data_IF_829322104350
#
_entry.id   IF_829322104350
#
_cell.length_a   1.000
_cell.length_b   1.000
_cell.length_c   1.000
_cell.angle_alpha   90.00
_cell.angle_beta   90.00
_cell.angle_gamma   90.00
#
_symmetry.space_group_name_H-M   'P 1'
#
loop_
_entity.id
_entity.type
_entity.pdbx_description
1 polymer ?
#
# COMPACT_ATOMS: atom_id res chain seq x y z
N UNK A 1 16.41 -93.34 48.64
CA UNK A 1 17.27 -94.39 47.95
C UNK A 1 16.81 -93.74 46.53
N UNK A 2 18.08 -93.63 45.31
CA UNK A 2 17.40 -93.62 43.66
C UNK A 2 16.38 -91.92 43.49
N UNK A 3 17.15 -91.56 42.37
CA UNK A 3 18.01 -91.46 41.02
C UNK A 3 17.51 -89.86 40.77
N UNK A 4 18.59 -89.17 40.55
CA UNK A 4 19.60 -88.81 38.86
C UNK A 4 18.67 -89.15 37.97
N UNK A 5 18.02 -87.87 37.07
CA UNK A 5 18.91 -87.74 35.50
C UNK A 5 18.70 -86.91 35.52
N UNK A 6 19.64 -85.33 35.48
CA UNK A 6 20.92 -85.29 34.32
C UNK A 6 20.31 -84.88 32.70
N UNK A 7 20.73 -83.29 32.79
CA UNK A 7 20.62 -83.20 31.47
C UNK A 7 19.64 -82.95 31.03
N UNK A 8 19.78 -81.03 30.26
CA UNK A 8 19.60 -81.08 28.62
C UNK A 8 19.57 -79.06 29.35
N UNK A 9 20.25 -78.33 28.98
CA UNK A 9 21.49 -78.50 27.83
C UNK A 9 21.76 -76.31 27.28
N UNK A 10 22.63 -76.66 26.68
CA UNK A 10 22.88 -75.25 26.36
C UNK A 10 22.38 -73.88 27.23
N UNK A 11 23.50 -73.11 26.73
CA UNK A 11 24.20 -71.75 26.79
C UNK A 11 23.13 -70.56 27.29
N UNK A 12 23.68 -69.38 27.37
CA UNK A 12 24.97 -68.96 27.42
C UNK A 12 24.82 -67.29 27.88
N UNK A 13 26.06 -66.71 28.09
CA UNK A 13 26.20 -65.09 28.25
C UNK A 13 25.20 -64.40 28.77
N UNK A 14 25.55 -63.67 29.96
CA UNK A 14 25.98 -62.57 30.25
C UNK A 14 24.63 -61.03 30.21
N UNK A 15 24.15 -60.52 31.19
CA UNK A 15 23.46 -59.38 31.11
C UNK A 15 24.77 -58.20 30.59
N UNK A 16 24.58 -58.11 29.22
CA UNK A 16 25.13 -56.18 28.30
C UNK A 16 23.91 -55.57 29.49
N UNK A 17 24.67 -54.26 30.53
CA UNK A 17 24.59 -53.43 30.12
C UNK A 17 24.25 -52.63 29.04
N UNK A 18 22.67 -51.97 29.06
CA UNK A 18 22.35 -50.88 28.48
C UNK A 18 22.47 -49.87 29.33
N UNK A 19 23.27 -48.39 28.73
CA UNK A 19 23.15 -47.35 29.23
C UNK A 19 21.82 -46.74 29.05
N UNK A 20 21.16 -46.41 30.40
CA UNK A 20 19.82 -45.67 30.64
C UNK A 20 20.24 -44.44 29.32
N UNK A 21 19.37 -44.36 28.04
CA UNK A 21 19.10 -43.29 27.33
C UNK A 21 18.45 -42.25 28.45
N UNK A 22 18.90 -41.18 29.36
CA UNK A 22 17.93 -40.19 29.96
C UNK A 22 16.98 -39.51 28.51
N UNK A 23 16.25 -39.71 27.88
CA UNK A 23 15.31 -39.59 27.28
C UNK A 23 14.53 -38.05 28.31
N UNK A 24 15.58 -37.27 27.41
CA UNK A 24 15.07 -35.54 28.04
C UNK A 24 13.96 -35.45 26.80
N UNK A 25 12.80 -35.29 26.33
CA UNK A 25 11.79 -35.11 25.46
C UNK A 25 12.10 -33.79 24.77
N UNK A 26 12.55 -33.56 23.21
CA UNK A 26 12.72 -32.59 23.00
C UNK A 26 11.82 -31.51 22.96
N UNK A 27 12.89 -30.68 23.36
CA UNK A 27 12.01 -29.35 24.32
C UNK A 27 10.60 -28.84 23.22
N UNK A 28 9.49 -28.69 23.37
CA UNK A 28 8.66 -28.17 23.19
C UNK A 28 9.71 -26.67 22.73
N UNK A 29 9.59 -26.11 21.87
CA UNK A 29 10.08 -24.86 21.49
C UNK A 29 8.79 -24.14 21.74
N UNK A 30 8.46 -23.89 22.79
CA UNK A 30 7.64 -22.63 23.57
C UNK A 30 7.64 -21.12 22.95
N UNK A 31 6.87 -21.46 21.91
CA UNK A 31 6.99 -19.82 20.80
C UNK A 31 5.99 -18.90 21.45
N UNK A 32 6.74 -18.46 22.81
CA UNK A 32 6.33 -17.10 23.97
C UNK A 32 7.18 -16.11 23.52
N UNK A 33 8.14 -16.31 22.60
CA UNK A 33 9.31 -14.96 22.25
C UNK A 33 8.22 -13.96 21.09
N UNK A 34 7.23 -14.25 20.07
CA UNK A 34 6.62 -13.52 19.41
C UNK A 34 5.87 -12.40 19.99
N UNK A 35 4.88 -12.82 20.64
CA UNK A 35 4.57 -11.46 21.45
C UNK A 35 4.89 -10.67 22.17
N UNK A 36 6.25 -10.77 23.15
CA UNK A 36 7.03 -9.86 23.51
C UNK A 36 7.37 -8.75 22.53
N UNK A 37 8.19 -9.41 21.41
CA UNK A 37 9.42 -8.42 20.52
C UNK A 37 8.23 -7.26 20.05
N UNK A 38 6.78 -8.16 19.31
CA UNK A 38 5.71 -7.71 18.58
C UNK A 38 5.29 -5.98 19.88
N UNK A 39 5.12 -6.46 20.73
CA UNK A 39 4.39 -5.53 22.20
C UNK A 39 5.63 -4.43 22.27
N UNK A 40 7.06 -4.82 22.27
CA UNK A 40 8.08 -3.98 22.44
C UNK A 40 8.13 -2.60 21.50
N UNK A 41 7.75 -3.51 20.39
CA UNK A 41 7.94 -2.80 18.67
C UNK A 41 7.16 -1.59 18.92
N UNK A 42 5.61 -2.58 19.22
CA UNK A 42 4.03 -1.64 19.02
C UNK A 42 4.36 -0.11 20.29
N UNK A 43 5.31 -0.28 21.25
CA UNK A 43 5.64 0.22 22.93
C UNK A 43 6.28 1.34 21.88
N UNK A 44 7.10 1.00 21.76
CA UNK A 44 8.28 2.00 21.46
C UNK A 44 7.60 2.59 19.89
N UNK A 45 6.80 2.56 18.89
CA UNK A 45 6.24 2.92 17.87
C UNK A 45 5.70 3.98 17.98
N UNK A 46 4.58 3.48 19.29
CA UNK A 46 3.43 4.35 20.16
C UNK A 46 3.78 5.20 20.43
N UNK A 47 5.08 5.81 21.38
CA UNK A 47 5.78 6.47 22.02
C UNK A 47 6.61 7.36 21.12
N UNK A 48 6.99 6.97 20.01
CA UNK A 48 7.53 7.91 18.75
C UNK A 48 6.75 8.72 17.86
N UNK A 49 4.97 7.91 17.99
CA UNK A 49 3.70 8.89 17.43
C UNK A 49 3.78 9.69 18.42
N UNK A 50 3.34 9.15 19.58
CA UNK A 50 3.17 10.15 20.77
C UNK A 50 3.58 12.00 20.65
N UNK A 51 4.98 11.19 20.16
CA UNK A 51 5.58 12.56 20.49
C UNK A 51 5.68 13.41 18.63
N UNK A 52 5.69 12.57 17.73
CA UNK A 52 5.26 13.41 16.43
C UNK A 52 4.03 13.54 16.12
N UNK A 53 3.08 13.50 17.14
CA UNK A 53 1.89 13.67 16.65
C UNK A 53 1.42 14.72 17.84
N UNK A 54 2.21 15.25 18.50
CA UNK A 54 1.81 16.55 19.41
C UNK A 54 3.07 17.70 18.73
N UNK A 55 3.85 17.31 17.80
CA UNK A 55 4.03 17.87 16.90
C UNK A 55 3.30 18.59 15.52
N UNK A 56 2.80 17.52 14.86
CA UNK A 56 1.68 17.46 13.79
C UNK A 56 0.71 17.89 14.21
N UNK A 57 -0.03 17.84 15.63
CA UNK A 57 -1.12 18.64 16.41
C UNK A 57 -0.72 19.90 16.21
N UNK A 58 0.11 20.35 16.54
CA UNK A 58 0.02 22.06 16.69
C UNK A 58 0.74 23.06 15.27
N UNK A 59 1.20 22.42 14.34
CA UNK A 59 1.53 22.56 12.91
C UNK A 59 0.19 22.53 12.49
N UNK A 60 -0.38 21.28 12.77
CA UNK A 60 -2.35 21.51 11.84
C UNK A 60 -2.98 22.50 12.78
N UNK A 61 -2.88 22.70 13.64
CA UNK A 61 -3.75 23.91 14.03
C UNK A 61 -3.46 25.31 13.62
N UNK A 62 -2.45 25.59 12.93
CA UNK A 62 -2.01 27.06 12.33
C UNK A 62 -2.25 26.50 11.16
N UNK A 63 -2.33 25.60 10.62
CA UNK A 63 -2.14 25.54 9.15
C UNK A 63 -4.05 25.33 8.65
N UNK A 64 -4.52 24.72 9.26
CA UNK A 64 -5.55 23.99 9.13
C UNK A 64 -6.79 25.39 9.03
N UNK A 65 -6.63 26.46 9.97
CA UNK A 65 -7.71 27.79 9.71
C UNK A 65 -7.76 28.27 8.11
N UNK A 66 -6.37 28.23 7.43
CA UNK A 66 -6.38 28.91 6.38
C UNK A 66 -6.65 27.58 5.36
N UNK A 67 -6.37 26.67 5.38
CA UNK A 67 -6.71 25.56 4.44
C UNK A 67 -8.19 25.56 4.90
N UNK A 68 -8.86 25.83 5.85
CA UNK A 68 -10.51 25.35 5.95
C UNK A 68 -10.74 26.36 5.02
N UNK A 69 -10.66 27.65 4.96
CA UNK A 69 -11.39 28.65 4.81
C UNK A 69 -11.28 28.60 3.47
N UNK A 70 -9.80 28.24 2.80
CA UNK A 70 -10.15 28.51 1.12
C UNK A 70 -10.23 26.82 0.28
N UNK A 71 -10.63 25.55 1.40
CA UNK A 71 -11.14 24.67 0.98
C UNK A 71 -13.07 25.15 0.98
N UNK A 72 -13.47 25.90 1.84
CA UNK A 72 -15.25 26.49 1.88
C UNK A 72 -15.02 26.70 0.63
N UNK A 73 -14.35 27.84 0.44
CA UNK A 73 -15.04 28.66 -1.27
C UNK A 73 -14.41 27.47 -2.36
N UNK A 74 -13.50 26.79 -2.75
CA UNK A 74 -13.58 25.86 -3.55
C UNK A 74 -14.52 24.39 -3.70
N UNK A 75 -14.98 23.69 -2.75
CA UNK A 75 -15.88 23.08 -2.65
C UNK A 75 -17.06 23.97 -2.82
N UNK A 76 -17.76 25.15 -2.56
CA UNK A 76 -18.64 25.78 -2.78
C UNK A 76 -18.75 25.29 -4.03
N UNK A 77 -17.86 25.78 -4.67
CA UNK A 77 -18.34 26.06 -6.05
C UNK A 77 -18.51 24.43 -7.20
N UNK A 78 -17.61 23.62 -6.20
CA UNK A 78 -17.60 22.12 -6.90
C UNK A 78 -18.25 21.11 -6.40
N UNK A 79 -19.10 21.37 -5.41
CA UNK A 79 -20.19 20.07 -4.90
C UNK A 79 -20.98 19.90 -5.86
N UNK A 80 -21.52 20.71 -7.14
CA UNK A 80 -22.50 20.08 -7.73
C UNK A 80 -22.13 19.16 -9.51
N UNK A 81 -20.81 19.57 -9.14
CA UNK A 81 -19.96 18.54 -10.27
C UNK A 81 -19.35 17.43 -9.48
N UNK A 82 -18.85 17.35 -8.24
CA UNK A 82 -18.66 15.94 -7.42
C UNK A 82 -20.03 14.91 -6.91
N UNK A 83 -21.45 16.01 -6.59
CA UNK A 83 -22.53 15.50 -6.39
C UNK A 83 -23.27 14.64 -8.05
N UNK A 84 -22.81 14.63 -9.01
CA UNK A 84 -23.56 14.15 -9.60
C UNK A 84 -22.38 13.57 -10.54
N UNK A 85 -21.36 13.35 -10.20
CA UNK A 85 -19.69 12.05 -10.74
C UNK A 85 -20.66 10.92 -9.53
N UNK A 86 -20.44 11.11 -8.39
CA UNK A 86 -21.13 10.39 -7.53
C UNK A 86 -22.27 9.80 -7.87
N UNK A 87 -23.27 10.28 -8.14
CA UNK A 87 -24.79 9.78 -8.72
C UNK A 87 -24.50 8.85 -9.78
N UNK A 88 -23.66 9.31 -10.62
CA UNK A 88 -23.73 8.34 -11.75
C UNK A 88 -22.70 6.71 -11.06
N UNK A 89 -21.76 6.88 -10.13
CA UNK A 89 -21.41 5.88 -9.71
C UNK A 89 -22.00 5.42 -8.81
N UNK A 90 -22.87 5.75 -8.10
CA UNK A 90 -24.04 5.34 -7.20
C UNK A 90 -25.08 4.63 -8.17
N UNK A 91 -25.40 5.20 -9.34
CA UNK A 91 -25.99 4.05 -10.29
C UNK A 91 -25.38 3.39 -11.00
N UNK A 92 -24.15 2.70 -11.54
CA UNK A 92 -23.64 2.02 -11.59
C UNK A 92 -23.30 0.90 -10.91
N UNK A 93 -22.90 0.90 -9.61
CA UNK A 93 -22.88 0.36 -8.54
C UNK A 93 -24.42 -0.52 -8.30
N UNK A 94 -25.29 0.40 -8.32
CA UNK A 94 -26.88 -0.04 -8.34
C UNK A 94 -26.86 -0.98 -9.39
N UNK A 95 -26.78 -0.96 -10.72
CA UNK A 95 -26.78 -1.42 -11.36
C UNK A 95 -26.43 -2.59 -11.62
N UNK A 96 -24.87 -3.04 -10.89
CA UNK A 96 -24.03 -4.24 -10.90
C UNK A 96 -24.68 -4.96 -9.58
N UNK A 97 -25.19 -4.22 -8.60
CA UNK A 97 -25.76 -5.05 -8.16
C UNK A 97 -26.65 -5.68 -8.18
N UNK A 98 -27.39 -5.47 -8.73
CA UNK A 98 -29.27 -5.89 -9.13
C UNK A 98 -28.46 -6.90 -9.98
N UNK A 99 -27.41 -6.67 -11.12
CA UNK A 99 -26.67 -7.85 -11.81
C UNK A 99 -26.64 -8.96 -10.99
N UNK A 100 -25.82 -8.80 -10.07
CA UNK A 100 -24.90 -9.80 -8.98
C UNK A 100 -26.49 -10.81 -8.32
N UNK A 101 -27.87 -9.59 -7.92
CA UNK A 101 -28.58 -9.92 -7.07
C UNK A 101 -29.85 -11.07 -7.95
N UNK A 102 -30.08 -11.08 -9.17
CA UNK A 102 -30.35 -11.81 -10.08
C UNK A 102 -29.14 -13.05 -10.43
N UNK A 103 -28.22 -13.06 -10.25
CA UNK A 103 -27.68 -14.27 -10.29
C UNK A 103 -27.14 -15.26 -9.00
N UNK A 104 -25.99 -15.61 -9.12
CA UNK A 104 -25.90 -16.38 -7.79
C UNK A 104 -25.29 -16.46 -6.79
N UNK A 105 -24.91 -14.67 -6.41
CA UNK A 105 -25.03 -14.31 -5.16
C UNK A 105 -25.99 -12.99 -4.78
N UNK A 106 -27.07 -13.79 -4.49
CA UNK A 106 -27.96 -12.68 -3.67
C UNK A 106 -27.31 -12.06 -2.22
N UNK A 107 -26.51 -12.47 -1.59
CA UNK A 107 -25.96 -11.66 -0.73
C UNK A 107 -25.10 -10.52 -0.94
N UNK A 108 -24.53 -11.03 -1.90
CA UNK A 108 -23.56 -9.80 -2.30
C UNK A 108 -24.09 -8.62 -2.73
N UNK A 109 -25.50 -9.26 -3.67
CA UNK A 109 -26.46 -7.95 -4.37
C UNK A 109 -27.05 -7.08 -3.41
N UNK A 110 -27.58 -7.66 -2.17
CA UNK A 110 -28.17 -7.00 -1.45
C UNK A 110 -27.16 -6.00 -0.29
N UNK A 111 -25.73 -7.02 -0.21
CA UNK A 111 -24.88 -5.40 0.61
C UNK A 111 -24.41 -4.75 -0.14
N UNK A 112 -24.93 -5.06 -1.59
CA UNK A 112 -23.95 -3.81 -2.71
C UNK A 112 -25.01 -2.78 -3.10
N UNK A 113 -26.16 -3.22 -3.04
CA UNK A 113 -27.55 -2.40 -2.87
C UNK A 113 -27.60 -1.34 -2.05
N UNK A 114 -27.31 -2.15 -0.19
CA UNK A 114 -27.43 -1.03 1.04
C UNK A 114 -26.28 0.34 0.92
N UNK A 115 -25.26 -0.51 -0.25
CA UNK A 115 -24.19 0.63 -0.48
C UNK A 115 -24.46 1.62 -1.64
N UNK A 116 -25.12 1.07 -2.28
CA UNK A 116 -25.54 2.01 -3.43
C UNK A 116 -26.83 2.76 -3.04
N UNK A 117 -28.03 2.56 -1.99
CA UNK A 117 -28.34 3.36 -1.25
C UNK A 117 -27.89 4.34 -0.38
N UNK A 118 -26.67 3.98 0.51
CA UNK A 118 -26.27 4.97 1.17
C UNK A 118 -25.55 5.88 0.43
N UNK A 119 -24.88 5.58 -0.76
CA UNK A 119 -24.21 6.36 -1.64
C UNK A 119 -24.72 7.19 -2.37
N UNK A 120 -25.90 7.26 -2.60
CA UNK A 120 -26.95 7.70 -3.31
C UNK A 120 -26.99 9.05 -2.13
N UNK A 121 -27.54 8.42 -0.89
CA UNK A 121 -28.36 9.79 0.06
C UNK A 121 -26.62 10.54 0.85
N UNK A 122 -25.98 9.58 0.08
CA UNK A 122 -24.49 10.79 0.49
C UNK A 122 -24.40 11.77 -0.57
N UNK A 123 -24.50 11.59 -1.77
CA UNK A 123 -24.64 12.22 -2.61
C UNK A 123 -25.55 13.28 -3.01
N UNK A 124 -26.46 13.17 -2.36
CA UNK A 124 -27.38 14.15 -1.99
C UNK A 124 -27.59 14.77 -1.13
N UNK A 125 -27.06 14.40 0.37
CA UNK A 125 -26.34 15.10 1.30
C UNK A 125 -25.19 15.92 0.85
N UNK A 126 -24.08 15.41 -0.38
CA UNK A 126 -23.00 16.39 -0.28
C UNK A 126 -23.63 17.82 -1.19
N UNK A 127 -24.67 17.74 -1.77
CA UNK A 127 -25.16 18.76 -3.02
C UNK A 127 -25.99 19.57 -1.62
N UNK A 128 -26.49 19.62 -0.82
CA UNK A 128 -27.31 19.84 -0.18
C UNK A 128 -26.51 20.84 1.54
N UNK A 129 -25.64 19.67 1.80
CA UNK A 129 -24.68 20.45 3.03
C UNK A 129 -23.62 21.10 3.06
N UNK A 130 -23.70 21.66 3.85
CA UNK A 130 -22.33 22.41 4.38
C UNK A 130 -21.04 21.52 4.64
N UNK A 131 -20.19 21.98 4.29
CA UNK A 131 -19.03 21.25 5.01
C UNK A 131 -18.54 21.10 6.45
N UNK A 132 -19.34 22.09 7.35
CA UNK A 132 -19.65 21.98 8.47
C UNK A 132 -20.07 20.66 8.87
N UNK A 133 -20.91 19.99 8.19
CA UNK A 133 -21.63 18.75 8.61
C UNK A 133 -21.12 17.15 8.26
N UNK A 134 -19.90 17.89 7.49
CA UNK A 134 -19.48 16.60 6.54
C UNK A 134 -17.81 16.46 7.82
N UNK A 135 -17.38 17.77 8.25
CA UNK A 135 -16.73 17.76 9.09
C UNK A 135 -16.98 17.08 10.96
N UNK A 136 -18.55 17.22 10.90
CA UNK A 136 -18.78 16.64 12.17
C UNK A 136 -19.25 15.21 12.16
N UNK A 137 -19.40 14.48 11.01
CA UNK A 137 -19.66 13.13 10.57
C UNK A 137 -18.04 12.48 10.92
N UNK A 138 -16.77 13.27 10.62
CA UNK A 138 -15.73 12.68 10.44
C UNK A 138 -15.03 12.97 11.75
N UNK A 139 -15.43 13.63 12.55
CA UNK A 139 -15.14 13.77 14.57
C UNK A 139 -15.85 12.59 14.88
N UNK A 140 -17.53 12.78 14.93
CA UNK A 140 -17.97 11.09 15.18
C UNK A 140 -17.65 10.03 15.13
N UNK A 141 -16.89 10.03 13.69
CA UNK A 141 -16.35 8.76 13.40
C UNK A 141 -15.14 7.90 13.81
N UNK A 142 -14.08 9.47 13.84
CA UNK A 142 -12.61 9.21 14.72
C UNK A 142 -13.09 8.97 15.97
N UNK A 143 -14.24 9.42 16.66
CA UNK A 143 -14.30 9.64 18.40
C UNK A 143 -14.95 7.83 18.14
N UNK A 144 -15.87 7.77 17.50
CA UNK A 144 -16.28 6.07 17.92
C UNK A 144 -15.83 4.81 17.50
N UNK A 145 -15.25 5.00 16.16
CA UNK A 145 -14.48 3.85 15.23
C UNK A 145 -12.60 4.27 14.77
N UNK A 146 -12.34 4.46 15.98
CA UNK A 146 -10.32 5.11 16.05
C UNK A 146 -9.62 4.61 14.44
N UNK A 147 -10.33 3.09 14.62
CA UNK A 147 -9.23 2.28 13.69
C UNK A 147 -9.89 2.50 12.13
N UNK A 148 -11.43 2.98 11.86
CA UNK A 148 -11.83 3.12 10.62
C UNK A 148 -11.47 4.45 10.18
N UNK A 149 -11.76 5.41 11.09
CA UNK A 149 -10.63 6.49 10.60
C UNK A 149 -9.13 6.68 10.51
N UNK A 150 -8.39 5.74 11.06
CA UNK A 150 -7.02 5.41 10.67
C UNK A 150 -6.68 5.12 9.55
N UNK A 151 -7.54 3.69 8.87
CA UNK A 151 -7.64 3.39 7.88
C UNK A 151 -8.02 4.07 6.09
N UNK A 152 -8.92 5.16 7.14
CA UNK A 152 -9.65 6.16 5.65
C UNK A 152 -8.61 7.03 5.49
N UNK A 153 -7.65 7.84 6.53
CA UNK A 153 -6.42 8.57 6.55
C UNK A 153 -5.36 8.52 5.97
N UNK A 154 -5.11 7.02 6.30
CA UNK A 154 -3.53 6.00 5.65
C UNK A 154 -3.95 6.22 4.04
N UNK A 155 -5.52 5.74 3.92
CA UNK A 155 -5.39 5.60 2.20
C UNK A 155 -5.47 6.94 1.77
N UNK A 156 -6.19 8.06 1.62
CA UNK A 156 -6.24 9.48 1.19
C UNK A 156 -4.98 9.77 1.32
N UNK A 157 -3.73 10.15 2.50
CA UNK A 157 -2.46 9.92 2.68
C UNK A 157 -1.44 9.30 0.95
N UNK A 158 -1.98 7.91 0.86
CA UNK A 158 -1.44 7.44 0.38
C UNK A 158 -1.81 8.27 -1.07
N UNK A 159 -2.86 7.91 -1.73
CA UNK A 159 -3.71 8.18 -2.59
C UNK A 159 -2.79 9.61 -2.92
N UNK A 160 -2.72 10.44 -2.17
CA UNK A 160 -2.24 12.02 -2.20
C UNK A 160 -0.80 11.66 -2.58
N UNK A 161 -0.15 11.11 -1.85
CA UNK A 161 1.26 10.40 -2.61
C UNK A 161 1.42 9.93 -3.63
N UNK A 162 0.56 9.47 -4.17
CA UNK A 162 0.39 8.92 -5.36
C UNK A 162 0.14 9.89 -6.43
N UNK A 163 -0.63 10.54 -6.40
CA UNK A 163 -1.04 12.02 -7.01
C UNK A 163 -0.03 12.80 -7.33
N UNK A 164 1.02 13.14 -5.86
CA UNK A 164 2.38 13.88 -6.23
C UNK A 164 3.31 13.28 -7.32
N UNK A 165 3.33 11.73 -7.05
CA UNK A 165 4.66 11.36 -7.62
C UNK A 165 4.53 11.26 -8.71
N UNK A 166 3.16 10.87 -9.23
CA UNK A 166 2.37 10.62 -10.94
C UNK A 166 2.43 12.41 -11.50
N UNK A 167 2.32 13.19 -10.62
CA UNK A 167 2.44 14.68 -11.63
C UNK A 167 3.74 15.33 -11.79
N UNK A 168 4.68 14.35 -10.60
CA UNK A 168 6.35 15.02 -11.03
C UNK A 168 7.02 14.11 -12.08
N UNK A 169 6.80 12.97 -12.21
CA UNK A 169 6.71 12.27 -13.52
C UNK A 169 6.39 13.06 -14.96
N UNK A 170 5.37 14.33 -15.07
CA UNK A 170 5.11 15.38 -16.41
C UNK A 170 5.99 16.05 -16.56
N UNK A 171 7.14 16.41 -15.52
CA UNK A 171 7.97 17.52 -15.65
C UNK A 171 8.64 16.82 -16.41
N UNK A 172 9.58 16.21 -16.53
CA UNK A 172 10.97 15.35 -16.78
C UNK A 172 11.15 15.26 -18.39
N UNK A 173 9.96 15.22 -19.14
CA UNK A 173 10.01 15.12 -20.76
C UNK A 173 10.23 16.49 -21.13
N UNK A 174 10.09 17.07 -20.42
CA UNK A 174 10.16 18.81 -20.82
C UNK A 174 11.64 19.29 -20.91
N UNK A 175 12.55 18.31 -20.66
CA UNK A 175 14.40 18.91 -21.69
C UNK A 175 14.91 18.30 -22.21
N UNK A 176 13.82 17.79 -23.37
CA UNK A 176 14.88 17.92 -24.66
C UNK A 176 16.25 18.39 -25.02
N UNK A 177 17.62 18.18 -24.97
CA UNK A 177 18.39 19.27 -25.41
C UNK A 177 18.46 19.74 -26.41
N UNK A 178 18.22 20.77 -26.88
CA UNK A 178 18.06 21.47 -27.85
C UNK A 178 19.58 21.67 -28.74
N UNK A 179 20.18 20.59 -28.66
CA UNK A 179 22.09 20.41 -28.92
C UNK A 179 22.37 19.82 -30.45
N UNK A 180 21.19 19.36 -31.38
CA UNK A 180 21.10 19.10 -32.47
C UNK A 180 21.75 19.88 -33.89
N UNK A 181 21.95 21.08 -34.11
CA UNK A 181 22.36 21.95 -34.61
C UNK A 181 23.69 22.61 -34.84
N UNK A 182 24.81 22.15 -33.55
CA UNK A 182 26.11 22.66 -33.83
C UNK A 182 27.08 21.79 -33.81
N UNK A 183 27.21 20.93 -34.67
CA UNK A 183 28.15 20.18 -34.85
C UNK A 183 28.68 19.56 -36.92
N UNK A 184 27.98 20.38 -37.55
CA UNK A 184 28.31 20.60 -38.79
C UNK A 184 29.67 20.98 -39.02
N UNK A 185 30.65 20.57 -39.02
CA UNK A 185 31.68 20.44 -39.77
C UNK A 185 32.32 21.73 -39.96
N UNK A 186 32.84 22.08 -38.98
CA UNK A 186 34.37 22.30 -38.44
C UNK A 186 35.60 21.83 -38.13
N UNK A 187 36.32 21.10 -39.01
CA UNK A 187 37.54 20.55 -39.13
C UNK A 187 38.24 21.03 -40.38
N UNK A 188 38.58 22.22 -40.93
CA UNK A 188 40.10 22.14 -41.59
C UNK A 188 41.12 21.77 -40.50
N UNK A 189 41.76 20.18 -41.26
CA UNK A 189 43.02 20.60 -41.78
C UNK A 189 43.69 19.05 -41.89
N UNK A 190 45.03 19.38 -42.71
CA UNK A 190 46.62 18.19 -43.11
C UNK A 190 45.57 17.18 -44.12
N UNK A 191 47.14 17.15 -44.63
CA UNK A 191 47.60 16.42 -46.05
C UNK A 191 47.70 16.58 -47.81
N UNK A 192 47.96 16.95 -48.11
CA UNK A 192 48.57 17.09 -49.37
C UNK A 192 49.97 16.32 -48.82
N UNK A 193 51.39 15.80 -49.74
CA UNK A 193 51.13 15.78 -51.16
C UNK A 193 51.40 14.37 -52.00
N UNK A 194 50.92 13.88 -52.96
CA UNK A 194 52.22 13.45 -54.28
C UNK A 194 51.50 12.62 -55.18
N UNK A 195 51.74 13.27 -56.27
CA UNK A 195 51.89 12.93 -57.61
C UNK A 195 51.24 11.86 -58.45
N UNK A 196 50.17 11.95 -59.43
CA UNK A 196 50.88 11.51 -60.77
C UNK A 196 49.91 12.08 -61.59
N UNK A 197 50.23 13.22 -62.96
CA UNK A 197 50.49 12.79 -64.01
C UNK A 197 49.46 12.62 -65.11
N UNK A 198 49.49 13.00 -65.71
CA UNK A 198 48.71 11.91 -67.05
C UNK A 198 47.65 13.31 -67.17
N UNK A 199 47.17 13.56 -68.64
CA UNK A 199 47.70 13.87 -70.07
C UNK A 199 45.94 14.46 -70.40
N UNK A 200 46.71 14.99 -71.55
CA UNK A 200 46.05 15.44 -72.76
C UNK A 200 44.39 16.44 -72.00
N UNK A 201 44.29 17.39 -72.70
CA UNK A 201 44.96 18.02 -73.89
C UNK A 201 43.50 18.15 -75.03
N UNK A 202 42.81 19.35 -75.47
CA UNK A 202 41.99 19.40 -76.72
C UNK A 202 40.56 19.82 -76.00
N UNK A 203 40.07 20.75 -76.46
CA UNK A 203 40.32 22.00 -77.66
C UNK A 203 39.14 22.94 -77.81
#
# INVERSE_FOLDING_TARGET
MAQRDTSHGAEGASPSSYPSLNENPPGVHESQGASGSAKDEATGLKQKLSEDVRTVQQAAKYGLSQASDKARDVAGEQKNIIAMQLGGLAAAVEKAAGELEDGDHPTIGNMTRRLGTSMRKFADDIRERDLRQVAHMAEDLGRRRPAAFLGMAALAGFAVSRFLAASSDRETTRKAPDRLNAVAGSSADSASPSSSMEDRSYG
#
